data_IF_060243893453
#
_entry.id   IF_060243893453
#
_cell.length_a   1.000
_cell.length_b   1.000
_cell.length_c   1.000
_cell.angle_alpha   90.00
_cell.angle_beta   90.00
_cell.angle_gamma   90.00
#
_symmetry.space_group_name_H-M   'P 1'
#
loop_
_entity.id
_entity.type
_entity.pdbx_description
1 polymer ?
#
# COMPACT_ATOMS: atom_id res chain seq x y z
N UNK A 1 8.59 -14.55 -8.49
CA UNK A 1 7.48 -14.61 -8.23
C UNK A 1 8.07 -12.87 -8.74
N UNK A 2 6.56 -12.46 -9.39
CA UNK A 2 6.78 -10.91 -9.92
C UNK A 2 7.52 -9.75 -8.96
N UNK A 3 7.28 -10.27 -7.80
CA UNK A 3 7.58 -9.14 -7.21
C UNK A 3 9.54 -9.57 -6.83
N UNK A 4 9.59 -10.48 -6.73
CA UNK A 4 10.90 -10.46 -6.30
C UNK A 4 11.53 -10.54 -8.05
N UNK A 5 11.07 -10.23 -8.57
CA UNK A 5 11.72 -9.53 -9.90
C UNK A 5 11.95 -8.09 -9.83
N UNK A 6 10.65 -7.52 -9.57
CA UNK A 6 10.35 -6.59 -9.56
C UNK A 6 11.62 -5.46 -8.59
N UNK A 7 11.93 -6.34 -7.44
CA UNK A 7 12.65 -5.96 -6.05
C UNK A 7 14.06 -5.72 -7.08
N UNK A 8 14.75 -7.06 -7.77
CA UNK A 8 15.82 -6.77 -8.19
C UNK A 8 15.91 -5.70 -9.20
N UNK A 9 15.12 -5.51 -10.16
CA UNK A 9 15.22 -4.78 -10.94
C UNK A 9 15.03 -3.14 -10.79
N UNK A 10 14.73 -2.95 -9.72
CA UNK A 10 14.47 -1.51 -9.36
C UNK A 10 15.29 -1.44 -7.74
N UNK A 11 15.85 -2.33 -7.57
CA UNK A 11 16.82 -2.57 -6.23
C UNK A 11 15.67 -2.06 -5.05
N UNK A 12 14.61 -2.38 -5.31
CA UNK A 12 14.05 -1.61 -4.13
C UNK A 12 13.10 -2.74 -2.90
N UNK A 13 12.99 -2.66 -1.91
CA UNK A 13 12.75 -3.34 -1.23
C UNK A 13 10.66 -3.58 -1.21
N UNK A 14 10.31 -4.80 -1.43
CA UNK A 14 8.62 -5.11 -1.57
C UNK A 14 8.53 -5.73 -0.37
N UNK A 15 7.05 -5.08 0.45
CA UNK A 15 6.56 -5.59 1.67
C UNK A 15 5.09 -6.06 0.83
N UNK A 16 4.94 -7.16 1.13
CA UNK A 16 3.53 -7.77 0.56
C UNK A 16 2.69 -7.51 1.52
N UNK A 17 1.62 -7.30 1.42
CA UNK A 17 0.91 -6.72 2.90
C UNK A 17 -0.83 -8.13 2.59
N UNK A 18 -0.60 -9.20 3.98
CA UNK A 18 -1.83 -10.25 3.54
C UNK A 18 -2.73 -9.26 4.78
N UNK A 19 -3.39 -8.57 3.94
CA UNK A 19 -4.66 -7.90 4.64
C UNK A 19 -6.00 -8.38 4.86
N UNK A 20 -7.01 -8.18 5.87
CA UNK A 20 -8.36 -8.97 5.94
C UNK A 20 -9.10 -8.86 4.80
N UNK A 21 -9.62 -9.84 4.19
CA UNK A 21 -10.60 -10.21 2.79
C UNK A 21 -11.61 -10.39 3.08
N UNK A 22 -12.51 -9.96 2.03
CA UNK A 22 -13.73 -9.76 2.31
C UNK A 22 -14.41 -11.83 1.82
N UNK A 23 -15.51 -12.16 2.15
CA UNK A 23 -16.57 -11.45 2.68
C UNK A 23 -16.30 -11.80 4.35
N UNK A 24 -15.20 -12.53 5.12
CA UNK A 24 -14.62 -12.18 6.74
C UNK A 24 -15.20 -10.84 6.91
N UNK A 25 -13.92 -9.88 6.43
CA UNK A 25 -13.75 -8.68 6.36
C UNK A 25 -13.99 -7.77 6.26
N UNK A 26 -15.08 -7.59 5.82
CA UNK A 26 -15.49 -6.90 5.01
C UNK A 26 -14.98 -5.06 4.63
N UNK A 27 -15.15 -3.87 3.58
CA UNK A 27 -14.73 -3.51 4.05
C UNK A 27 -14.81 -2.24 5.32
N UNK A 28 -14.05 -1.08 5.58
CA UNK A 28 -12.80 -0.92 5.59
C UNK A 28 -11.60 -1.36 6.23
N UNK A 29 -11.84 -2.83 6.51
CA UNK A 29 -10.99 -3.57 7.44
C UNK A 29 -9.42 -3.66 6.66
N UNK A 30 -9.66 -4.18 5.17
CA UNK A 30 -8.31 -3.95 4.13
C UNK A 30 -7.45 -2.73 4.41
N UNK A 31 -8.48 -1.41 4.35
CA UNK A 31 -8.00 -0.45 4.02
C UNK A 31 -7.35 0.67 5.47
N UNK A 32 -8.11 -0.33 6.44
CA UNK A 32 -6.80 0.22 7.96
C UNK A 32 -5.63 -0.82 7.98
N UNK A 33 -5.55 -2.05 7.83
CA UNK A 33 -4.26 -3.19 7.48
C UNK A 33 -3.55 -1.79 7.00
N UNK A 34 -3.65 -1.50 5.36
CA UNK A 34 -3.04 -0.61 4.61
C UNK A 34 -2.26 0.67 5.34
N UNK A 35 -3.19 1.07 6.17
CA UNK A 35 -2.88 2.41 6.80
C UNK A 35 -1.94 2.23 7.88
N UNK A 36 -2.49 0.93 8.50
CA UNK A 36 -1.59 0.57 9.46
C UNK A 36 -0.05 0.69 9.48
N UNK A 37 0.28 -0.63 8.20
CA UNK A 37 1.62 -0.70 7.90
C UNK A 37 1.68 0.71 7.70
N UNK A 38 1.22 1.65 6.34
CA UNK A 38 2.34 2.52 6.20
C UNK A 38 2.53 3.66 7.54
N UNK A 39 1.82 3.74 8.44
CA UNK A 39 2.00 4.41 9.91
C UNK A 39 3.26 3.77 10.15
N UNK A 40 3.48 2.03 10.20
CA UNK A 40 4.39 1.99 10.83
C UNK A 40 5.57 2.05 9.96
N UNK A 41 5.61 2.43 8.54
CA UNK A 41 7.01 2.37 8.00
C UNK A 41 7.05 3.89 8.48
N UNK A 42 6.50 4.73 8.67
CA UNK A 42 6.18 6.39 9.05
C UNK A 42 7.32 6.47 10.16
N UNK A 43 6.82 5.40 11.19
CA UNK A 43 7.35 5.32 12.71
C UNK A 43 8.51 4.96 12.29
N UNK A 44 9.15 3.72 11.73
CA UNK A 44 10.44 3.37 11.27
C UNK A 44 11.53 4.18 10.29
N UNK A 45 10.94 5.78 10.11
CA UNK A 45 11.73 6.85 9.54
C UNK A 45 11.90 6.68 8.16
N UNK A 46 10.96 6.31 7.86
CA UNK A 46 10.78 5.70 5.91
C UNK A 46 10.17 7.25 5.66
N UNK A 47 10.70 8.08 4.76
CA UNK A 47 10.29 8.91 4.45
C UNK A 47 8.65 8.98 3.17
N UNK A 48 7.60 9.54 3.85
CA UNK A 48 6.36 9.27 2.53
C UNK A 48 7.21 9.37 1.01
N UNK A 49 8.06 10.06 0.88
CA UNK A 49 8.87 10.50 -0.37
C UNK A 49 9.50 9.24 -1.32
N UNK A 50 9.92 8.05 -0.32
CA UNK A 50 10.42 6.96 -0.42
C UNK A 50 9.40 5.75 -0.44
N UNK A 51 8.24 5.69 -0.13
CA UNK A 51 7.07 5.07 -0.37
C UNK A 51 6.17 4.88 -1.01
N UNK A 52 6.36 3.46 -2.18
CA UNK A 52 5.44 3.57 -3.04
C UNK A 52 4.41 2.61 -2.99
N UNK A 53 2.80 2.50 -3.11
CA UNK A 53 1.97 1.52 -3.09
C UNK A 53 1.62 1.05 -4.40
N UNK A 54 1.60 -0.29 -4.15
CA UNK A 54 1.48 -0.55 -5.41
C UNK A 54 0.34 -2.37 -5.37
N UNK A 55 -0.60 -2.18 -6.09
CA UNK A 55 -1.67 -2.97 -6.12
C UNK A 55 -1.68 -3.69 -7.50
N UNK A 56 -2.75 -4.95 -7.58
CA UNK A 56 -2.59 -5.49 -8.62
C UNK A 56 -4.29 -5.29 -8.86
N UNK A 57 -5.16 -5.55 -10.23
CA UNK A 57 -6.45 -4.59 -10.21
C UNK A 57 -7.48 -4.74 -9.65
N UNK A 58 -7.39 -6.39 -8.90
CA UNK A 58 -8.62 -6.37 -8.58
C UNK A 58 -8.28 -5.61 -6.88
N UNK A 59 -7.62 -4.99 -6.32
CA UNK A 59 -7.25 -4.43 -5.43
C UNK A 59 -7.00 -2.67 -6.20
N UNK A 60 -7.66 -2.37 -7.19
CA UNK A 60 -7.19 -0.82 -7.66
C UNK A 60 -7.70 0.08 -6.95
N UNK A 61 -9.06 -0.13 -6.17
CA UNK A 61 -9.83 0.68 -5.68
C UNK A 61 -9.53 0.41 -3.95
N UNK A 62 -9.02 -0.42 -3.52
CA UNK A 62 -8.05 -0.42 -2.17
C UNK A 62 -7.31 0.28 -2.16
N UNK A 63 -6.09 0.61 -3.31
CA UNK A 63 -5.42 1.74 -3.42
C UNK A 63 -5.85 2.92 -3.03
N UNK A 64 -6.67 3.68 -3.94
CA UNK A 64 -6.81 5.14 -4.06
C UNK A 64 -7.91 4.59 -2.58
N UNK A 65 -8.43 4.03 -2.13
CA UNK A 65 -9.57 4.40 -0.37
C UNK A 65 -8.21 4.21 0.57
N UNK A 66 -7.17 3.78 0.21
CA UNK A 66 -5.96 4.25 1.01
C UNK A 66 -5.46 5.44 1.38
N UNK A 67 -5.00 6.07 -0.03
CA UNK A 67 -4.35 7.20 -0.29
C UNK A 67 -5.74 8.45 0.19
N UNK A 68 -6.75 8.38 -0.47
CA UNK A 68 -8.07 8.93 0.37
C UNK A 68 -8.37 9.17 2.06
N UNK A 69 -8.03 8.15 2.62
CA UNK A 69 -7.89 8.02 3.89
C UNK A 69 -6.61 8.42 4.79
N UNK A 70 -5.14 8.47 3.82
CA UNK A 70 -4.27 9.21 4.29
C UNK A 70 -4.15 10.53 4.02
N UNK A 71 -4.92 11.15 3.28
CA UNK A 71 -5.03 12.39 3.25
C UNK A 71 -6.04 13.11 4.06
N UNK A 72 -7.16 12.36 3.95
CA UNK A 72 -8.53 12.73 5.11
C UNK A 72 -7.50 12.43 6.50
N UNK A 73 -6.97 11.37 7.19
CA UNK A 73 -6.32 11.84 8.26
C UNK A 73 -5.12 12.64 8.43
N UNK A 74 -4.68 13.27 7.61
CA UNK A 74 -3.55 14.18 7.15
C UNK A 74 -1.96 13.58 7.40
N UNK A 75 -2.39 12.48 7.07
CA UNK A 75 -0.68 11.70 6.60
C UNK A 75 -0.50 12.54 5.48
N UNK A 76 1.38 12.39 5.25
CA UNK A 76 1.90 13.08 4.64
C UNK A 76 1.96 11.68 3.35
N UNK A 77 1.58 12.26 2.19
CA UNK A 77 1.68 11.05 1.15
C UNK A 77 2.13 10.26 0.55
N UNK A 78 2.38 9.21 0.39
CA UNK A 78 3.19 8.58 -0.26
C UNK A 78 3.54 9.18 -1.62
N UNK A 79 4.99 8.72 -2.18
CA UNK A 79 5.55 9.33 -3.70
C UNK A 79 4.58 9.19 -4.89
N UNK A 80 3.97 8.02 -4.87
CA UNK A 80 2.53 7.52 -5.50
C UNK A 80 2.36 6.28 -5.92
N UNK A 81 1.70 6.08 -6.15
CA UNK A 81 1.25 4.85 -6.49
C UNK A 81 1.05 4.01 -7.67
N UNK A 82 1.31 2.69 -7.50
CA UNK A 82 1.12 2.06 -9.13
C UNK A 82 0.11 0.92 -8.70
N UNK A 83 -0.65 1.31 -9.73
CA UNK A 83 -1.60 0.02 -10.19
C UNK A 83 -1.49 -0.44 -11.14
N UNK A 84 -1.13 -1.95 -11.17
CA UNK A 84 -0.99 -3.15 -12.01
C UNK A 84 -2.20 -4.24 -12.73
N UNK A 85 -2.63 -4.31 -14.01
CA UNK A 85 -3.77 -4.90 -14.62
C UNK A 85 -2.71 -5.93 -15.09
N UNK A 86 -2.22 -6.97 -14.19
CA UNK A 86 -2.11 -7.97 -14.62
C UNK A 86 -2.96 -8.98 -15.57
#
# INVERSE_FOLDING_TARGET
GFECHLSCLFNVTILHLEYRLCPEHPLPASVDDAVALYRALLRNNILPSQILIMRDLAGGGLSLLTIQTLITRQLSAPRGVIVLST
#
